data_IF_950153918663
#
_entry.id   IF_950153918663
#
_cell.length_a   1.000
_cell.length_b   1.000
_cell.length_c   1.000
_cell.angle_alpha   90.00
_cell.angle_beta   90.00
_cell.angle_gamma   90.00
#
_symmetry.space_group_name_H-M   'P 1'
#
loop_
_entity.id
_entity.type
_entity.pdbx_description
1 polymer ?
#
# COMPACT_ATOMS: atom_id res chain seq x y z
N UNK A 1 17.50 24.64 22.18
CA UNK A 1 16.18 24.58 22.33
C UNK A 1 16.21 23.80 20.48
N UNK A 2 16.27 22.64 20.62
CA UNK A 2 16.09 21.71 19.42
C UNK A 2 15.02 22.03 18.44
N UNK A 3 14.61 22.68 17.27
CA UNK A 3 13.92 22.35 16.44
C UNK A 3 13.71 21.16 15.78
N UNK A 4 11.97 21.12 16.30
CA UNK A 4 11.13 19.51 15.70
C UNK A 4 11.08 20.42 14.99
N UNK A 5 11.65 19.28 13.71
CA UNK A 5 11.49 19.38 11.83
C UNK A 5 9.90 18.43 12.39
N UNK A 6 9.03 19.34 11.45
CA UNK A 6 7.90 19.73 10.97
C UNK A 6 7.90 18.30 9.97
N UNK A 7 7.21 16.55 10.49
CA UNK A 7 7.00 16.14 9.42
C UNK A 7 5.90 16.55 8.26
N UNK A 8 6.60 16.70 7.03
CA UNK A 8 5.45 16.90 6.31
C UNK A 8 4.67 15.86 5.74
N UNK A 9 3.69 16.29 6.37
CA UNK A 9 2.50 14.91 5.91
C UNK A 9 1.93 14.57 4.83
N UNK A 10 2.26 15.65 4.05
CA UNK A 10 2.05 15.36 2.31
C UNK A 10 2.89 14.57 1.54
N UNK A 11 4.03 14.58 2.17
CA UNK A 11 4.70 13.69 1.51
C UNK A 11 5.05 12.48 2.32
N UNK A 12 4.75 12.35 3.40
CA UNK A 12 4.76 11.09 3.89
C UNK A 12 3.88 10.23 3.33
N UNK A 13 2.78 10.39 3.38
CA UNK A 13 1.40 9.66 2.80
C UNK A 13 2.01 9.43 1.67
N UNK A 14 2.39 10.06 0.67
CA UNK A 14 2.61 9.69 -0.72
C UNK A 14 4.02 8.66 -1.07
N UNK A 15 5.09 8.90 -0.12
CA UNK A 15 5.68 8.07 0.16
C UNK A 15 5.09 6.44 0.60
N UNK A 16 4.77 6.53 1.71
CA UNK A 16 4.21 5.37 2.11
C UNK A 16 3.41 4.65 1.21
N UNK A 17 2.26 5.87 0.23
CA UNK A 17 1.43 4.99 -0.70
C UNK A 17 2.57 4.29 -1.45
N UNK A 18 3.62 5.22 -2.09
CA UNK A 18 4.98 4.38 -3.08
C UNK A 18 5.33 3.19 -2.67
N UNK A 19 5.52 2.99 -1.19
CA UNK A 19 6.17 1.82 -0.51
C UNK A 19 5.27 0.75 -0.60
N UNK A 20 3.59 0.64 -0.45
CA UNK A 20 2.59 -0.21 -0.39
C UNK A 20 2.35 -0.24 -1.53
N UNK A 21 1.97 -0.13 -2.91
CA UNK A 21 1.99 -0.42 -4.01
C UNK A 21 3.26 -1.44 -4.25
N UNK A 22 4.34 -1.12 -4.20
CA UNK A 22 5.49 -1.99 -4.04
C UNK A 22 5.08 -3.78 -3.72
N UNK A 23 4.57 -3.51 -2.65
CA UNK A 23 4.45 -4.63 -1.50
C UNK A 23 3.28 -5.34 -2.30
N UNK A 24 2.29 -4.54 -2.32
CA UNK A 24 0.77 -5.31 -2.62
C UNK A 24 1.12 -5.47 -4.16
N UNK A 25 1.86 -5.22 -5.02
CA UNK A 25 2.52 -5.29 -6.17
C UNK A 25 3.06 -6.88 -6.43
N UNK A 26 4.20 -7.02 -5.26
CA UNK A 26 5.18 -8.33 -5.26
C UNK A 26 4.72 -9.09 -4.60
N UNK A 27 3.54 -8.93 -3.58
CA UNK A 27 2.65 -9.94 -2.71
C UNK A 27 1.37 -10.34 -4.25
N UNK A 28 1.23 -9.67 -4.46
CA UNK A 28 0.02 -10.26 -5.66
C UNK A 28 0.63 -10.96 -6.53
N UNK A 29 1.52 -10.66 -7.12
CA UNK A 29 2.24 -11.79 -8.29
C UNK A 29 2.54 -12.92 -7.18
N UNK A 30 3.53 -13.26 -5.59
CA UNK A 30 3.61 -13.95 -5.32
C UNK A 30 2.37 -15.25 -5.23
N UNK A 31 0.88 -14.81 -4.54
CA UNK A 31 -0.23 -15.19 -4.42
C UNK A 31 -0.36 -15.86 -5.97
N UNK A 32 -0.49 -15.11 -6.90
CA UNK A 32 -0.45 -15.63 -8.20
C UNK A 32 0.43 -16.79 -8.80
N UNK A 33 1.43 -16.42 -8.42
CA UNK A 33 2.42 -17.70 -8.99
C UNK A 33 2.40 -19.01 -7.77
N UNK A 34 1.88 -18.86 -6.63
CA UNK A 34 1.67 -19.68 -5.60
C UNK A 34 0.13 -20.76 -6.00
N UNK A 35 -1.02 -20.17 -6.27
CA UNK A 35 -2.09 -20.63 -6.76
C UNK A 35 -2.13 -21.49 -8.15
N UNK A 36 -0.86 -21.19 -8.84
CA UNK A 36 -0.81 -21.88 -9.94
C UNK A 36 0.30 -23.45 -9.17
N UNK A 37 0.97 -22.87 -8.67
CA UNK A 37 1.62 -24.40 -8.39
C UNK A 37 1.04 -24.75 -7.52
N UNK A 38 -0.22 -24.57 -6.75
CA UNK A 38 -0.93 -25.62 -5.76
C UNK A 38 -2.16 -25.97 -6.48
N UNK A 39 -2.31 -25.51 -7.95
CA UNK A 39 -2.99 -26.81 -8.68
C UNK A 39 -2.91 -28.16 -9.18
N UNK A 40 -1.03 -28.17 -8.95
CA UNK A 40 -0.19 -29.07 -9.54
C UNK A 40 0.44 -30.00 -8.15
N UNK A 41 0.99 -29.21 -7.62
CA UNK A 41 1.19 -29.63 -5.62
C UNK A 41 0.79 -28.76 -4.64
N UNK A 42 -0.15 -29.40 -3.78
CA UNK A 42 -1.15 -28.41 -2.82
C UNK A 42 -0.32 -28.49 -1.06
N UNK A 43 0.61 -29.45 -1.51
CA UNK A 43 1.33 -29.74 0.38
C UNK A 43 2.50 -28.45 0.21
N UNK A 44 3.15 -28.41 -0.51
CA UNK A 44 4.40 -27.68 0.03
C UNK A 44 4.57 -25.94 -0.03
N UNK A 45 3.20 -25.67 0.19
CA UNK A 45 3.15 -24.06 0.11
C UNK A 45 1.85 -23.11 0.61
N UNK A 46 1.03 -24.28 1.46
CA UNK A 46 -0.06 -23.87 2.03
C UNK A 46 0.25 -22.48 3.18
N UNK A 47 1.05 -23.00 3.95
CA UNK A 47 1.35 -21.89 5.27
C UNK A 47 2.05 -20.44 4.20
N UNK A 48 2.42 -20.47 3.67
CA UNK A 48 3.06 -19.48 2.72
C UNK A 48 2.23 -18.69 2.09
N UNK A 49 1.59 -19.33 1.21
CA UNK A 49 0.18 -18.78 0.96
C UNK A 49 -0.65 -17.77 1.98
N UNK A 50 -0.94 -18.74 2.60
CA UNK A 50 -1.87 -17.41 4.18
C UNK A 50 -0.55 -16.33 4.24
N UNK A 51 0.24 -16.93 4.72
CA UNK A 51 1.30 -15.17 5.29
C UNK A 51 1.14 -14.36 4.31
N UNK A 52 1.60 -14.43 3.20
CA UNK A 52 1.08 -13.51 1.71
C UNK A 52 0.23 -13.11 1.67
N UNK A 53 -1.18 -13.76 1.13
CA UNK A 53 -2.26 -13.43 1.28
C UNK A 53 -2.83 -12.53 2.27
N UNK A 54 -2.81 -12.42 4.21
CA UNK A 54 -2.80 -11.44 5.06
C UNK A 54 -2.02 -10.60 4.64
N UNK A 55 -0.56 -10.88 4.61
CA UNK A 55 0.18 -9.54 4.36
C UNK A 55 -0.60 -8.55 2.88
N UNK A 56 -0.65 -9.17 1.97
CA UNK A 56 -1.81 -8.55 0.94
C UNK A 56 -2.73 -7.83 1.05
N UNK A 57 -3.97 -8.46 1.97
CA UNK A 57 -5.11 -7.79 2.55
C UNK A 57 -4.92 -6.80 3.15
N UNK A 58 -3.92 -6.58 4.47
CA UNK A 58 -3.06 -6.13 5.56
C UNK A 58 -2.73 -4.53 4.30
N UNK A 59 -1.82 -4.55 3.72
CA UNK A 59 -1.10 -4.04 2.94
C UNK A 59 -2.63 -3.26 1.58
N UNK A 60 -3.51 -3.83 1.56
CA UNK A 60 -4.49 -3.52 0.42
C UNK A 60 -5.54 -2.09 1.47
N UNK A 61 -5.58 -2.78 2.89
CA UNK A 61 -6.54 -1.86 3.57
C UNK A 61 -6.17 -0.20 3.76
N UNK A 62 -4.67 -0.76 4.17
CA UNK A 62 -3.66 0.67 4.36
C UNK A 62 -3.68 1.21 3.32
N UNK A 63 -3.40 0.28 2.37
CA UNK A 63 -3.13 1.70 0.71
C UNK A 63 -4.64 2.40 0.97
N UNK A 64 -5.97 1.80 0.82
CA UNK A 64 -7.16 2.20 0.58
C UNK A 64 -7.12 3.59 1.73
N UNK A 65 -6.72 3.48 3.17
CA UNK A 65 -7.07 4.61 4.07
C UNK A 65 -5.97 5.62 3.57
N UNK A 66 -5.05 5.38 3.26
CA UNK A 66 -4.26 6.36 2.67
C UNK A 66 -4.40 7.55 1.65
N UNK A 67 -4.74 6.24 0.51
CA UNK A 67 -5.48 6.70 -0.61
C UNK A 67 -6.56 8.05 -0.32
N UNK A 68 -7.49 7.59 0.72
CA UNK A 68 -8.52 8.70 0.49
C UNK A 68 -7.59 10.00 1.38
N UNK A 69 -6.72 9.73 2.15
CA UNK A 69 -6.47 10.97 2.66
C UNK A 69 -5.25 11.94 1.76
N UNK A 70 -4.44 10.86 1.11
CA UNK A 70 -3.70 12.05 0.19
C UNK A 70 -4.60 12.63 -1.07
N UNK A 71 -6.11 11.49 -1.39
CA UNK A 71 -6.84 12.68 -2.06
C UNK A 71 -7.63 13.86 -1.84
N UNK A 72 -7.71 13.74 -0.19
CA UNK A 72 -8.50 14.64 0.26
C UNK A 72 -7.44 15.81 0.31
N UNK A 73 -6.11 15.49 0.40
CA UNK A 73 -5.35 16.29 0.64
C UNK A 73 -4.89 17.37 -0.46
N UNK A 74 -4.31 16.61 -1.53
CA UNK A 74 -4.64 16.64 -2.81
C UNK A 74 -5.66 17.40 -3.20
N UNK A 75 -6.67 17.44 -3.18
CA UNK A 75 -7.74 18.31 -3.71
C UNK A 75 -7.81 19.62 -2.98
N UNK A 76 -7.66 19.67 -1.54
CA UNK A 76 -7.72 21.03 -1.08
C UNK A 76 -7.18 22.27 -1.80
N UNK A 77 -5.95 21.49 -2.54
CA UNK A 77 -4.68 22.42 -2.85
C UNK A 77 -5.17 22.71 -4.50
N UNK A 78 -5.72 21.75 -5.24
CA UNK A 78 -6.46 21.88 -6.45
C UNK A 78 -7.34 23.10 -6.56
N UNK A 79 -8.55 22.79 -5.19
CA UNK A 79 -9.21 23.73 -5.12
C UNK A 79 -8.91 25.48 -5.04
N UNK A 80 -7.50 25.41 -3.95
CA UNK A 80 -6.81 26.59 -3.99
C UNK A 80 -6.40 27.34 -5.29
N UNK A 81 -5.75 26.29 -6.33
CA UNK A 81 -5.49 26.62 -7.63
C UNK A 81 -6.33 27.46 -8.34
N UNK A 82 -8.06 26.34 -8.41
CA UNK A 82 -8.38 27.06 -9.14
C UNK A 82 -9.30 28.72 -8.95
N UNK A 83 -9.19 28.87 -7.76
CA UNK A 83 -9.61 29.81 -6.89
C UNK A 83 -8.65 30.67 -7.17
N UNK A 84 -7.51 30.92 -7.86
CA UNK A 84 -6.72 32.08 -7.83
C UNK A 84 -6.98 32.06 -9.84
#
# INVERSE_FOLDING_TARGET
MGKTKRINIRAFVSISLFVLLIILFITGIGILAIDVEEMVDPEPYLEFLHIIKDIHTVAGFLFIGLSIIHLVKNWKVLKGYMKK
#
